data_IF_644155158781
#
_entry.id   IF_644155158781
#
_cell.length_a   1.000
_cell.length_b   1.000
_cell.length_c   1.000
_cell.angle_alpha   90.00
_cell.angle_beta   90.00
_cell.angle_gamma   90.00
#
_symmetry.space_group_name_H-M   'P 1'
#
loop_
_entity.id
_entity.type
_entity.pdbx_description
1 polymer ?
#
# COMPACT_ATOMS: atom_id res chain seq x y z
N UNK A 1 -36.58 -27.03 -14.54
CA UNK A 1 -34.52 -26.71 -14.61
C UNK A 1 -34.05 -25.64 -15.29
N UNK A 2 -34.33 -25.03 -16.68
CA UNK A 2 -34.30 -24.12 -17.17
C UNK A 2 -33.41 -23.26 -17.09
N UNK A 3 -35.11 -22.31 -16.20
CA UNK A 3 -34.67 -20.90 -15.20
C UNK A 3 -34.18 -21.28 -13.88
N UNK A 4 -33.89 -22.60 -13.38
CA UNK A 4 -33.36 -22.83 -11.90
C UNK A 4 -31.45 -22.94 -12.60
N UNK A 5 -31.14 -23.00 -13.77
CA UNK A 5 -29.96 -23.06 -14.61
C UNK A 5 -29.68 -21.75 -14.43
N UNK A 6 -30.24 -20.83 -15.55
CA UNK A 6 -30.25 -19.51 -15.83
C UNK A 6 -30.08 -18.65 -14.35
N UNK A 7 -30.63 -18.66 -13.58
CA UNK A 7 -30.43 -18.20 -12.36
C UNK A 7 -29.06 -18.15 -11.56
N UNK A 8 -28.83 -19.42 -11.08
CA UNK A 8 -27.56 -20.18 -10.69
C UNK A 8 -26.58 -19.65 -11.66
N UNK A 9 -26.83 -19.76 -13.02
CA UNK A 9 -25.58 -19.64 -13.54
C UNK A 9 -25.55 -17.67 -13.48
N UNK A 10 -26.58 -16.70 -13.49
CA UNK A 10 -26.59 -15.34 -13.53
C UNK A 10 -25.64 -15.08 -11.60
N UNK A 11 -26.57 -15.84 -10.97
CA UNK A 11 -26.12 -15.85 -9.23
C UNK A 11 -23.93 -15.78 -9.47
N UNK A 12 -23.85 -17.00 -10.32
CA UNK A 12 -22.64 -17.55 -9.92
C UNK A 12 -21.75 -16.42 -10.85
N UNK A 13 -22.00 -15.68 -11.51
CA UNK A 13 -21.75 -14.53 -12.46
C UNK A 13 -22.02 -13.58 -11.58
N UNK A 14 -22.63 -13.35 -10.97
CA UNK A 14 -22.90 -12.34 -9.92
C UNK A 14 -21.82 -12.87 -8.87
N UNK A 15 -21.72 -13.48 -7.90
CA UNK A 15 -20.43 -13.94 -7.39
C UNK A 15 -18.80 -13.42 -7.68
N UNK A 16 -19.00 -14.16 -8.88
CA UNK A 16 -17.61 -13.71 -9.94
C UNK A 16 -17.27 -12.64 -10.23
N UNK A 17 -17.84 -11.80 -10.39
CA UNK A 17 -18.53 -10.21 -10.46
C UNK A 17 -18.90 -9.61 -9.03
N UNK A 18 -18.30 -9.90 -8.14
CA UNK A 18 -17.77 -9.18 -6.44
C UNK A 18 -17.06 -8.39 -6.75
N UNK A 19 -17.15 -7.45 -7.15
CA UNK A 19 -16.18 -6.39 -7.77
C UNK A 19 -14.87 -6.40 -7.04
N UNK A 20 -13.86 -6.64 -7.33
CA UNK A 20 -12.59 -6.27 -6.69
C UNK A 20 -12.37 -5.08 -6.96
N UNK A 21 -13.16 -4.22 -5.20
CA UNK A 21 -12.62 -3.34 -4.96
C UNK A 21 -11.33 -3.02 -4.33
N UNK A 22 -10.90 -2.05 -4.78
CA UNK A 22 -9.01 -1.83 -3.54
C UNK A 22 -9.78 -0.04 -3.44
N UNK A 23 -8.66 -0.25 -2.27
CA UNK A 23 -8.86 1.05 -1.76
C UNK A 23 -7.17 0.98 -1.61
N UNK A 24 -6.41 2.38 -2.08
CA UNK A 24 -5.15 2.48 -2.27
C UNK A 24 -4.95 3.38 -0.88
N UNK A 25 -4.11 3.51 0.01
CA UNK A 25 -3.54 4.38 1.43
C UNK A 25 -2.11 4.74 0.64
N UNK A 26 -2.25 6.40 0.76
CA UNK A 26 -0.57 6.61 0.10
C UNK A 26 -0.38 7.69 0.80
N UNK A 27 1.06 7.47 1.62
CA UNK A 27 1.50 8.47 2.39
C UNK A 27 2.51 9.90 1.72
N UNK A 28 2.02 10.21 0.89
CA UNK A 28 2.38 12.15 0.02
C UNK A 28 3.35 11.24 -1.05
N UNK A 29 4.04 12.76 -1.77
CA UNK A 29 4.76 12.78 -3.00
C UNK A 29 5.37 11.58 -3.96
N UNK A 30 6.50 10.84 -2.75
CA UNK A 30 6.98 9.82 -3.81
C UNK A 30 6.22 8.69 -3.39
N UNK A 31 5.43 8.60 -2.73
CA UNK A 31 4.71 7.03 -2.70
C UNK A 31 3.17 7.48 -3.26
N UNK A 32 2.38 8.51 -3.48
CA UNK A 32 1.75 8.60 -4.75
C UNK A 32 2.40 8.12 -6.01
N UNK A 33 3.18 8.83 -6.25
CA UNK A 33 3.84 8.53 -7.58
C UNK A 33 3.94 6.65 -8.26
N UNK A 34 4.20 6.54 -7.22
CA UNK A 34 4.38 4.82 -7.32
C UNK A 34 2.89 4.34 -7.25
N UNK A 35 1.96 4.38 -6.48
CA UNK A 35 0.56 4.65 -6.47
C UNK A 35 -0.24 4.60 -7.45
N UNK A 36 0.15 5.94 -7.89
CA UNK A 36 -0.29 6.09 -9.45
C UNK A 36 -0.01 4.99 -10.58
N UNK A 37 1.37 4.96 -10.32
CA UNK A 37 1.79 3.37 -11.87
C UNK A 37 0.95 2.33 -11.49
N UNK A 38 0.83 2.29 -10.21
CA UNK A 38 0.56 0.68 -10.02
C UNK A 38 -1.40 0.86 -10.02
N UNK A 39 -2.24 1.61 -9.92
CA UNK A 39 -3.18 1.98 -10.51
C UNK A 39 -2.98 1.94 -11.85
N UNK A 40 -2.56 3.07 -12.69
CA UNK A 40 -2.94 2.59 -13.81
C UNK A 40 -2.20 1.21 -14.62
N UNK A 41 -1.86 0.64 -14.21
CA UNK A 41 -1.38 -0.96 -14.67
C UNK A 41 -2.54 -1.50 -14.80
N UNK A 42 -3.09 -1.55 -13.29
CA UNK A 42 -4.09 -2.31 -12.60
C UNK A 42 -5.23 -2.21 -13.59
N UNK A 43 -5.51 -0.61 -14.13
CA UNK A 43 -6.50 -0.39 -15.05
C UNK A 43 -6.81 -0.66 -16.02
N UNK A 44 -5.32 -0.69 -16.54
CA UNK A 44 -5.08 -1.13 -18.25
C UNK A 44 -4.95 -2.67 -18.14
N UNK A 45 -4.77 -3.91 -17.43
CA UNK A 45 -4.94 -4.82 -17.49
C UNK A 45 -6.45 -5.42 -16.96
N UNK A 46 -7.18 -4.57 -16.24
CA UNK A 46 -8.77 -4.79 -16.15
C UNK A 46 -9.10 -3.74 -16.13
N UNK A 47 -10.08 -2.76 -16.69
CA UNK A 47 -11.05 -1.57 -16.71
C UNK A 47 -11.91 -1.91 -15.44
N UNK A 48 -12.45 -2.97 -15.17
CA UNK A 48 -13.74 -3.28 -13.98
C UNK A 48 -13.33 -3.41 -12.79
N UNK A 49 -12.09 -3.17 -12.42
CA UNK A 49 -11.38 -3.45 -11.29
C UNK A 49 -11.98 -1.78 -10.37
N UNK A 50 -12.48 -1.43 -9.71
CA UNK A 50 -13.12 -0.22 -9.20
C UNK A 50 -11.65 0.46 -8.33
N UNK A 51 -11.51 1.19 -8.30
CA UNK A 51 -10.23 1.92 -7.60
C UNK A 51 -10.46 3.46 -6.76
N UNK A 52 -10.29 3.28 -5.75
CA UNK A 52 -10.18 4.49 -4.94
C UNK A 52 -9.11 4.95 -4.49
N UNK A 53 -8.82 6.00 -4.17
CA UNK A 53 -7.23 6.29 -3.70
C UNK A 53 -7.78 7.15 -2.35
N UNK A 54 -6.76 7.18 -1.23
CA UNK A 54 -6.99 7.73 0.01
C UNK A 54 -5.53 8.51 0.13
N UNK A 55 -5.28 9.46 0.04
CA UNK A 55 -3.75 10.59 0.29
C UNK A 55 -4.20 10.87 1.48
N UNK A 56 -3.29 10.17 2.43
CA UNK A 56 -3.35 10.19 3.86
C UNK A 56 -2.21 11.54 4.06
N UNK A 57 -1.53 11.94 3.20
CA UNK A 57 -0.50 13.34 2.95
C UNK A 57 -0.67 14.08 1.72
N UNK A 58 -0.70 15.47 1.68
CA UNK A 58 -0.71 16.06 0.60
C UNK A 58 -1.96 15.91 0.10
N UNK A 59 -2.21 16.31 -1.38
CA UNK A 59 -3.46 16.75 -1.93
C UNK A 59 -4.14 15.93 -3.35
N UNK A 60 -2.95 14.98 -2.92
CA UNK A 60 -2.61 13.74 -4.24
C UNK A 60 -2.55 14.22 -5.97
N UNK A 61 -1.85 15.40 -5.92
CA UNK A 61 -1.93 15.74 -7.11
C UNK A 61 -1.57 14.41 -8.29
N UNK A 62 -0.83 14.13 -7.68
CA UNK A 62 -0.92 12.72 -8.83
C UNK A 62 -1.81 12.03 -9.47
N UNK A 63 -2.69 11.95 -8.75
CA UNK A 63 -3.97 11.36 -9.12
C UNK A 63 -5.27 12.05 -9.60
N UNK A 64 -5.06 13.54 -9.91
CA UNK A 64 -6.01 14.11 -10.48
C UNK A 64 -6.12 13.59 -11.75
N UNK A 65 -5.30 13.30 -13.14
CA UNK A 65 -5.76 13.41 -14.44
C UNK A 65 -6.86 12.14 -14.10
N UNK A 66 -6.27 10.96 -13.57
CA UNK A 66 -7.06 9.59 -13.57
C UNK A 66 -8.45 10.00 -12.86
N UNK A 67 -8.69 10.85 -11.68
CA UNK A 67 -10.14 11.37 -11.20
C UNK A 67 -10.70 12.02 -12.12
N UNK A 68 -10.36 13.13 -12.88
CA UNK A 68 -10.96 14.24 -14.19
C UNK A 68 -11.55 12.93 -15.07
N UNK A 69 -11.10 12.19 -15.31
CA UNK A 69 -11.36 11.03 -16.15
C UNK A 69 -11.87 10.04 -15.96
N UNK A 70 -12.48 9.71 -14.83
CA UNK A 70 -13.84 9.23 -14.23
C UNK A 70 -13.87 7.91 -13.88
N UNK A 71 -12.79 7.56 -14.00
CA UNK A 71 -12.31 5.42 -13.21
C UNK A 71 -11.73 5.94 -12.32
N UNK A 72 -11.15 6.80 -11.41
CA UNK A 72 -10.76 6.69 -10.10
C UNK A 72 -10.93 7.48 -9.43
N UNK A 73 -11.79 6.97 -8.31
CA UNK A 73 -12.16 8.03 -7.16
C UNK A 73 -10.75 8.42 -5.71
N UNK A 74 -10.99 9.88 -5.76
CA UNK A 74 -10.04 9.71 -4.53
C UNK A 74 -10.46 10.32 -3.50
N UNK A 75 -11.23 9.70 -2.03
CA UNK A 75 -11.59 10.05 -1.10
C UNK A 75 -10.79 10.77 -0.25
N UNK A 76 -11.40 10.98 0.80
CA UNK A 76 -10.89 11.64 1.96
C UNK A 76 -10.39 13.47 2.26
N UNK A 77 -9.94 13.93 3.00
CA UNK A 77 -9.68 15.29 2.84
C UNK A 77 -8.29 15.36 2.71
N UNK A 78 -7.32 16.46 2.20
CA UNK A 78 -6.25 17.19 2.12
C UNK A 78 -5.99 17.20 3.09
N UNK A 79 -4.79 16.45 3.80
CA UNK A 79 -4.29 16.95 4.59
C UNK A 79 -2.44 17.13 4.45
N UNK A 80 -2.48 18.53 5.43
CA UNK A 80 -0.60 19.11 4.67
C UNK A 80 -0.19 19.27 6.36
N UNK A 81 1.16 18.31 6.27
CA UNK A 81 1.81 18.16 7.89
C UNK A 81 2.88 19.49 7.30
N UNK A 82 3.29 20.39 8.25
CA UNK A 82 4.05 21.56 8.49
C UNK A 82 5.32 20.93 8.35
N UNK A 83 5.68 19.26 9.21
CA UNK A 83 6.81 18.46 9.16
C UNK A 83 7.74 18.38 8.14
N UNK A 84 6.28 18.07 6.79
CA UNK A 84 6.51 18.03 5.45
C UNK A 84 6.69 15.73 5.65
N UNK A 85 5.96 15.26 6.43
CA UNK A 85 5.50 13.95 6.68
C UNK A 85 5.92 13.17 7.56
N UNK A 86 5.38 11.74 7.72
CA UNK A 86 5.34 10.92 8.91
C UNK A 86 7.18 10.63 9.37
N UNK A 87 7.91 10.54 8.34
CA UNK A 87 8.94 9.91 8.26
C UNK A 87 10.50 10.30 9.05
N UNK A 88 10.28 11.78 9.00
CA UNK A 88 11.43 12.52 9.41
C UNK A 88 10.92 13.14 10.88
N UNK A 89 9.92 12.39 11.27
CA UNK A 89 9.31 13.42 12.82
C UNK A 89 10.11 14.44 14.08
N UNK A 90 10.82 15.57 14.37
CA UNK A 90 11.39 15.55 15.27
C UNK A 90 10.13 15.87 16.26
N UNK A 91 9.89 16.26 17.56
CA UNK A 91 9.01 16.15 18.34
C UNK A 91 8.77 17.39 17.81
N UNK A 92 9.26 18.46 18.16
CA UNK A 92 8.79 19.78 17.69
C UNK A 92 8.03 19.67 16.43
N UNK A 93 7.74 18.76 15.28
CA UNK A 93 7.60 18.95 14.06
C UNK A 93 6.25 17.99 14.38
N UNK A 94 5.97 16.79 15.37
CA UNK A 94 4.89 16.57 16.03
C UNK A 94 4.06 17.28 16.31
N UNK A 95 4.52 18.58 17.37
CA UNK A 95 3.59 19.23 18.09
C UNK A 95 2.99 20.28 16.67
N UNK A 96 3.67 20.73 15.65
CA UNK A 96 3.45 21.64 14.79
C UNK A 96 2.30 20.98 14.27
N UNK A 97 2.22 19.51 13.87
CA UNK A 97 1.47 19.00 13.10
C UNK A 97 -0.02 18.78 13.58
N UNK A 98 0.28 18.39 15.04
CA UNK A 98 -1.06 18.41 15.71
C UNK A 98 -1.74 19.37 16.23
N UNK A 99 -1.09 20.74 16.33
CA UNK A 99 -1.91 21.92 15.82
C UNK A 99 -2.19 22.37 14.22
N UNK A 100 -1.84 21.88 13.19
CA UNK A 100 -2.65 21.73 11.72
C UNK A 100 -4.04 21.05 11.82
N UNK A 101 -4.02 20.28 13.20
CA UNK A 101 -5.23 19.17 13.11
C UNK A 101 -5.02 17.62 12.73
N UNK A 102 -3.79 17.66 12.64
CA UNK A 102 -3.55 15.93 12.43
C UNK A 102 -4.36 15.01 13.17
N UNK A 103 -4.82 14.87 14.27
CA UNK A 103 -5.76 13.84 15.02
C UNK A 103 -7.10 14.30 14.30
N UNK A 104 -7.47 15.25 13.71
CA UNK A 104 -8.80 15.29 12.69
C UNK A 104 -8.67 14.74 11.82
N UNK A 105 -7.56 14.62 10.94
CA UNK A 105 -7.52 14.01 9.92
C UNK A 105 -7.49 12.91 9.95
N UNK A 106 -6.57 12.24 10.74
CA UNK A 106 -6.22 10.78 10.87
C UNK A 106 -7.31 10.15 10.94
N UNK A 107 -8.50 10.51 12.24
CA UNK A 107 -9.89 9.82 12.60
C UNK A 107 -10.45 10.15 11.32
N UNK A 108 -11.07 11.05 10.90
CA UNK A 108 -11.39 11.12 9.15
C UNK A 108 -10.93 9.74 8.25
N UNK A 109 -9.90 9.46 7.65
CA UNK A 109 -9.02 8.99 6.98
C UNK A 109 -9.26 7.30 8.13
N UNK A 110 -9.23 7.20 9.13
CA UNK A 110 -9.43 5.95 9.74
C UNK A 110 -10.73 5.41 9.48
N UNK A 111 -11.80 6.37 10.03
CA UNK A 111 -13.26 6.14 9.81
C UNK A 111 -13.52 5.54 8.11
N UNK A 112 -13.22 6.05 6.87
CA UNK A 112 -12.92 5.92 5.77
C UNK A 112 -12.38 4.48 5.47
N UNK A 113 -11.14 4.27 6.14
CA UNK A 113 -10.54 2.96 5.68
C UNK A 113 -11.33 1.95 6.23
N UNK A 114 -12.14 2.35 7.71
CA UNK A 114 -12.27 1.47 8.10
C UNK A 114 -14.18 0.66 7.71
N UNK A 115 -14.76 1.72 6.95
CA UNK A 115 -15.74 1.73 6.18
C UNK A 115 -15.54 0.84 4.70
N UNK A 116 -14.15 1.11 4.20
CA UNK A 116 -14.39 0.36 2.91
C UNK A 116 -13.51 -1.42 3.50
N UNK A 117 -13.16 -1.30 4.54
CA UNK A 117 -12.99 -2.81 4.75
C UNK A 117 -14.30 -3.37 5.11
N UNK A 118 -15.22 -2.66 5.67
CA UNK A 118 -16.54 -3.25 5.88
C UNK A 118 -17.10 -4.03 4.51
N UNK A 119 -17.14 -2.93 3.73
CA UNK A 119 -17.76 -2.26 2.40
C UNK A 119 -16.93 -3.93 1.84
N UNK A 120 -16.33 -4.89 2.25
CA UNK A 120 -15.41 -6.12 1.37
C UNK A 120 -14.23 -5.71 0.71
N UNK A 121 -14.02 -3.88 0.54
CA UNK A 121 -12.47 -3.88 -0.34
C UNK A 121 -11.23 -4.26 -0.06
N UNK A 122 -10.65 -4.81 -0.64
CA UNK A 122 -9.22 -5.11 -0.54
C UNK A 122 -8.54 -3.59 -0.09
N UNK A 123 -7.23 -3.40 0.79
CA UNK A 123 -6.68 -2.31 1.10
C UNK A 123 -5.30 -2.25 0.20
N UNK A 124 -4.62 -1.56 -0.35
CA UNK A 124 -3.64 -1.41 -0.82
C UNK A 124 -2.77 -0.61 0.44
N UNK A 125 -1.76 -0.65 0.92
CA UNK A 125 -1.14 0.25 1.49
C UNK A 125 0.35 0.54 0.80
N UNK A 126 0.41 1.65 0.65
CA UNK A 126 1.57 2.33 0.06
C UNK A 126 2.76 3.52 0.77
N UNK A 127 3.98 3.20 0.83
CA UNK A 127 4.51 4.09 2.08
C UNK A 127 5.41 3.52 2.81
N UNK A 128 5.28 4.03 4.20
CA UNK A 128 5.80 3.53 5.24
C UNK A 128 4.93 2.36 6.32
N UNK A 129 4.72 3.26 7.58
CA UNK A 129 4.15 2.37 9.04
C UNK A 129 2.83 2.66 8.89
N UNK A 130 2.75 3.95 9.07
CA UNK A 130 1.00 4.61 8.91
C UNK A 130 0.20 4.02 7.68
N UNK A 131 0.60 3.69 6.58
CA UNK A 131 -0.57 3.14 5.69
C UNK A 131 -0.66 1.87 6.18
N UNK A 132 0.50 1.01 6.49
CA UNK A 132 0.60 -0.37 6.90
C UNK A 132 -0.50 -0.46 7.88
N UNK A 133 0.13 0.49 8.97
CA UNK A 133 -1.36 0.42 10.50
C UNK A 133 -2.81 0.72 10.20
N UNK A 134 -2.66 1.45 9.20
CA UNK A 134 -4.22 1.63 9.04
C UNK A 134 -4.76 0.52 7.80
N UNK A 135 -4.21 -0.29 7.15
CA UNK A 135 -4.76 -1.54 6.38
C UNK A 135 -4.90 -2.71 7.23
N UNK A 136 -3.72 -2.99 8.31
CA UNK A 136 -3.84 -3.62 9.50
C UNK A 136 -5.34 -3.93 10.09
N UNK A 137 -4.97 -2.74 11.20
CA UNK A 137 -5.80 -1.95 11.69
C UNK A 137 -7.70 -2.06 11.40
N UNK A 138 -7.85 -2.03 9.97
CA UNK A 138 -8.88 -2.12 9.41
C UNK A 138 -9.93 -3.14 9.56
N UNK A 139 -9.33 -4.75 9.35
CA UNK A 139 -9.71 -5.73 9.71
C UNK A 139 -9.68 -6.16 8.03
N UNK A 140 -9.43 -5.36 7.44
CA UNK A 140 -9.59 -6.00 5.66
C UNK A 140 -8.21 -6.34 5.09
N UNK A 141 -8.23 -7.64 4.51
CA UNK A 141 -7.42 -8.42 3.79
C UNK A 141 -6.28 -7.15 2.60
N UNK A 142 -5.32 -7.14 2.99
CA UNK A 142 -4.09 -6.34 2.51
C UNK A 142 -3.02 -6.23 1.45
N UNK A 143 -2.54 -5.57 0.82
CA UNK A 143 -1.22 -5.61 0.28
C UNK A 143 -0.43 -4.64 0.91
N UNK A 144 0.91 -4.38 1.00
CA UNK A 144 2.06 -3.59 1.42
C UNK A 144 2.94 -2.82 0.64
N UNK A 145 3.29 -1.96 0.05
CA UNK A 145 4.02 -1.50 -0.79
C UNK A 145 5.22 -1.01 -0.28
N UNK A 146 6.40 -1.48 0.23
CA UNK A 146 7.20 -0.52 1.47
C UNK A 146 7.86 0.33 0.42
N UNK A 147 7.87 1.79 0.25
CA UNK A 147 9.01 2.55 -0.57
C UNK A 147 10.26 3.51 -0.20
N UNK A 148 9.92 3.54 1.17
CA UNK A 148 11.32 4.11 1.74
C UNK A 148 12.36 3.54 2.42
N UNK A 149 12.26 2.30 2.94
CA UNK A 149 12.85 1.34 3.60
C UNK A 149 13.91 0.15 2.53
N UNK A 150 15.12 0.98 2.52
CA UNK A 150 15.87 -0.19 1.72
C UNK A 150 17.28 -1.00 2.70
N UNK A 151 17.19 -2.30 2.99
CA UNK A 151 18.36 -3.14 3.31
C UNK A 151 19.99 -2.37 2.31
N UNK A 152 19.79 -2.17 1.77
CA UNK A 152 20.81 -2.08 0.65
C UNK A 152 21.84 -0.35 1.39
N UNK A 153 20.40 0.45 1.24
CA UNK A 153 20.80 2.21 1.82
C UNK A 153 21.09 2.15 3.06
N UNK A 154 20.78 0.86 3.91
CA UNK A 154 21.05 0.80 5.69
C UNK A 154 22.17 0.56 5.92
N UNK A 155 22.89 -0.55 5.15
CA UNK A 155 23.90 -1.10 4.90
C UNK A 155 25.43 -0.17 4.64
N UNK A 156 24.91 1.37 4.38
CA UNK A 156 26.05 1.77 3.64
C UNK A 156 26.15 3.13 4.11
N UNK A 157 25.32 3.70 5.34
CA UNK A 157 25.06 4.98 6.13
C UNK A 157 25.98 5.06 7.07
N UNK A 158 26.81 6.10 7.48
CA UNK A 158 27.30 6.79 9.05
C UNK A 158 26.11 6.45 10.21
N UNK A 159 26.81 5.82 11.18
CA UNK A 159 26.11 5.53 12.22
C UNK A 159 27.16 5.95 13.86
N UNK A 160 25.76 6.48 15.16
CA UNK A 160 26.45 6.12 16.23
C UNK A 160 27.07 4.76 16.66
N UNK A 161 27.74 4.64 17.94
CA UNK A 161 28.05 3.32 18.21
C UNK A 161 26.75 2.67 19.21
N UNK A 162 26.01 3.31 19.68
CA UNK A 162 24.92 2.74 20.21
C UNK A 162 23.46 2.41 18.90
N UNK A 163 23.62 3.33 18.37
CA UNK A 163 22.58 2.74 16.88
C UNK A 163 22.59 1.66 16.20
N UNK A 164 24.10 1.59 16.01
CA UNK A 164 24.83 0.50 15.07
C UNK A 164 24.96 -0.91 15.84
N UNK A 165 24.92 -1.07 17.33
CA UNK A 165 24.80 -2.31 18.10
C UNK A 165 23.33 -2.63 18.07
N UNK A 166 21.91 -2.12 17.97
CA UNK A 166 20.95 -2.01 17.99
C UNK A 166 20.43 -2.17 16.74
N UNK A 167 20.94 -1.74 15.51
CA UNK A 167 20.93 -2.02 13.73
C UNK A 167 21.56 -3.89 13.91
N UNK A 168 22.65 -4.11 14.02
CA UNK A 168 23.37 -4.95 14.09
C UNK A 168 22.38 -6.46 14.56
N UNK A 169 21.82 -5.96 15.61
CA UNK A 169 20.98 -6.87 16.12
C UNK A 169 19.79 -7.46 15.72
N UNK A 170 19.05 -6.55 14.63
CA UNK A 170 17.39 -5.93 14.03
C UNK A 170 18.29 -6.54 12.83
N UNK A 171 19.24 -6.27 12.25
CA UNK A 171 19.88 -6.92 11.06
C UNK A 171 18.97 -6.55 9.68
N UNK A 172 18.33 -5.67 9.75
CA UNK A 172 17.37 -4.92 8.64
C UNK A 172 17.12 -3.65 9.55
N UNK A 173 16.53 -2.68 7.83
CA UNK A 173 15.50 -1.69 8.03
C UNK A 173 14.46 -1.56 8.76
N UNK A 174 14.09 -2.24 9.11
CA UNK A 174 12.54 -2.86 9.47
C UNK A 174 12.47 -2.86 11.13
N UNK A 175 11.83 -2.58 11.71
CA UNK A 175 11.07 -2.67 13.15
C UNK A 175 10.48 -4.04 13.14
N UNK A 176 10.58 -4.66 14.89
CA UNK A 176 9.99 -6.19 14.90
C UNK A 176 8.26 -5.96 14.46
N UNK A 177 8.12 -4.92 15.37
CA UNK A 177 6.78 -3.98 14.83
C UNK A 177 5.84 -4.41 13.44
N UNK A 178 7.03 -3.54 12.42
CA UNK A 178 6.27 -3.47 11.39
C UNK A 178 6.67 -5.45 10.38
N UNK A 179 7.65 -6.51 10.87
CA UNK A 179 7.23 -6.95 10.66
C UNK A 179 5.95 -8.32 11.17
N UNK A 180 5.55 -8.27 12.22
CA UNK A 180 4.40 -8.13 12.76
C UNK A 180 3.10 -7.90 11.91
N UNK A 181 2.92 -6.35 11.50
CA UNK A 181 2.12 -6.19 10.73
C UNK A 181 1.95 -7.09 9.45
N UNK A 182 3.11 -7.35 8.76
CA UNK A 182 3.34 -7.63 7.40
C UNK A 182 3.26 -9.32 7.75
N UNK A 183 3.67 -9.98 8.38
CA UNK A 183 3.37 -11.62 8.85
C UNK A 183 1.79 -11.46 8.59
N UNK A 184 1.02 -10.41 9.48
CA UNK A 184 -0.42 -10.98 9.74
C UNK A 184 -1.16 -11.84 8.32
N UNK A 185 -1.82 -12.95 8.64
CA UNK A 185 -2.73 -13.76 7.90
C UNK A 185 -3.53 -12.73 6.25
N UNK A 186 -4.23 -11.57 7.07
CA UNK A 186 -4.93 -11.07 5.70
C UNK A 186 -3.55 -9.45 5.17
N UNK A 187 -2.82 -9.70 5.66
CA UNK A 187 -1.62 -9.42 4.61
C UNK A 187 -1.05 -10.53 3.21
N UNK A 188 -1.81 -10.31 2.19
CA UNK A 188 -1.77 -11.08 1.04
C UNK A 188 -0.39 -11.15 0.54
N UNK A 189 0.41 -10.10 0.27
CA UNK A 189 1.65 -9.84 -0.27
C UNK A 189 2.25 -8.45 0.32
N UNK A 190 3.51 -8.55 0.27
CA UNK A 190 4.79 -7.29 0.51
C UNK A 190 5.30 -7.41 -0.40
N UNK A 191 5.90 -5.96 -0.94
CA UNK A 191 6.69 -5.90 -2.67
C UNK A 191 7.05 -4.15 -2.05
N UNK A 192 8.74 -4.80 -2.30
CA UNK A 192 9.57 -3.44 -1.75
C UNK A 192 10.70 -3.63 -2.89
N UNK A 193 11.63 -2.39 -2.86
CA UNK A 193 12.06 -2.21 -4.01
C UNK A 193 13.55 -3.01 -4.68
N UNK A 194 14.18 -3.67 -3.42
CA UNK A 194 14.98 -4.86 -3.71
C UNK A 194 15.02 -5.74 -3.18
N UNK A 195 15.87 -6.77 -4.25
CA UNK A 195 15.66 -8.17 -3.57
C UNK A 195 16.81 -8.44 -2.61
N UNK A 196 17.58 -7.67 -1.70
CA UNK A 196 18.02 -7.75 -0.22
C UNK A 196 16.84 -7.87 0.18
N UNK A 197 16.63 -6.33 0.55
CA UNK A 197 14.92 -6.08 1.49
C UNK A 197 13.71 -7.58 1.31
N UNK A 198 14.04 -7.57 0.17
CA UNK A 198 12.53 -8.93 0.17
C UNK A 198 13.16 -9.89 0.66
N UNK A 199 14.60 -10.26 0.18
CA UNK A 199 15.28 -11.66 0.74
C UNK A 199 15.27 -11.62 2.49
N UNK A 200 15.47 -10.57 3.19
CA UNK A 200 15.20 -10.27 4.35
C UNK A 200 13.85 -10.33 5.02
N UNK A 201 12.85 -10.01 4.69
CA UNK A 201 11.79 -9.99 4.79
C UNK A 201 11.11 -11.61 4.83
N UNK A 202 11.51 -12.14 4.01
CA UNK A 202 11.17 -13.62 3.93
C UNK A 202 11.42 -14.48 4.87
N UNK A 203 13.25 -14.10 4.90
CA UNK A 203 13.76 -14.96 6.30
C UNK A 203 13.00 -14.58 7.34
N UNK A 204 12.30 -13.67 7.94
CA UNK A 204 11.23 -13.49 9.21
C UNK A 204 9.80 -13.82 9.24
N UNK A 205 9.54 -14.71 7.71
CA UNK A 205 8.29 -15.12 7.31
C UNK A 205 7.14 -14.47 6.69
N UNK A 206 7.53 -13.03 6.23
CA UNK A 206 6.67 -12.48 5.14
C UNK A 206 7.05 -12.90 4.06
N UNK A 207 5.70 -12.95 3.40
CA UNK A 207 5.61 -13.25 1.45
C UNK A 207 6.16 -12.01 0.94
N UNK A 208 7.24 -11.53 0.89
CA UNK A 208 7.92 -10.65 0.20
C UNK A 208 8.43 -10.71 -1.21
N UNK A 209 8.02 -9.98 -1.99
CA UNK A 209 8.78 -9.84 -3.36
C UNK A 209 9.20 -8.61 -3.53
N UNK A 210 10.40 -8.38 -4.27
CA UNK A 210 11.14 -7.29 -5.19
C UNK A 210 10.29 -6.74 -5.87
N UNK A 211 10.22 -5.45 -6.58
CA UNK A 211 9.74 -4.76 -7.66
C UNK A 211 10.59 -4.21 -8.15
N UNK A 212 11.83 -3.98 -7.71
CA UNK A 212 12.88 -3.07 -8.65
C UNK A 212 12.38 -1.60 -8.29
N UNK A 213 13.07 -0.38 -9.02
CA UNK A 213 12.58 0.53 -8.29
C UNK A 213 11.43 1.21 -9.59
N UNK A 214 10.11 0.91 -9.22
CA UNK A 214 9.19 1.55 -10.29
C UNK A 214 9.46 3.12 -10.50
N UNK A 215 9.92 3.89 -9.67
CA UNK A 215 9.98 5.59 -10.13
C UNK A 215 11.20 4.90 -11.54
N UNK A 216 11.96 3.99 -11.27
CA UNK A 216 12.91 4.04 -12.68
C UNK A 216 12.73 3.29 -13.63
N UNK A 217 11.12 2.50 -13.39
CA UNK A 217 10.43 1.93 -14.59
C UNK A 217 10.76 2.21 -15.93
N UNK A 218 10.58 3.79 -16.24
CA UNK A 218 10.64 4.29 -17.39
C UNK A 218 12.24 4.54 -18.24
N UNK A 219 13.30 3.30 -17.66
CA UNK A 219 14.51 3.49 -17.74
C UNK A 219 15.15 1.77 -17.64
N UNK A 220 14.45 1.18 -16.74
CA UNK A 220 15.15 -0.47 -16.30
C UNK A 220 13.86 -1.09 -16.82
N UNK A 221 14.12 -1.99 -17.74
CA UNK A 221 13.31 -2.71 -17.83
C UNK A 221 13.46 -4.65 -17.31
N UNK A 222 13.37 -4.24 -16.14
CA UNK A 222 13.42 -5.76 -15.39
C UNK A 222 12.13 -6.25 -15.68
N UNK A 223 12.53 -7.84 -15.90
CA UNK A 223 11.17 -8.76 -15.70
C UNK A 223 10.33 -8.93 -14.87
N UNK A 224 10.59 -8.68 -13.40
CA UNK A 224 10.27 -8.64 -12.52
C UNK A 224 9.25 -7.26 -12.07
N UNK A 225 9.77 -6.14 -12.65
CA UNK A 225 9.10 -5.26 -12.65
C UNK A 225 7.92 -5.01 -13.28
N UNK A 226 7.35 -5.91 -14.83
CA UNK A 226 7.04 -5.83 -15.56
C UNK A 226 5.80 -6.66 -15.47
N UNK A 227 6.13 -8.00 -14.43
CA UNK A 227 5.16 -8.64 -13.93
C UNK A 227 4.22 -8.12 -12.95
N UNK A 228 4.66 -7.20 -12.22
CA UNK A 228 4.57 -6.99 -10.92
C UNK A 228 2.56 -6.38 -11.02
N UNK A 229 2.16 -6.06 -11.67
CA UNK A 229 0.47 -5.80 -11.61
C UNK A 229 0.22 -7.05 -12.23
N UNK A 230 0.31 -7.71 -13.42
CA UNK A 230 0.37 -9.64 -13.23
C UNK A 230 -0.16 -10.43 -11.60
N UNK A 231 1.12 -10.04 -10.57
CA UNK A 231 0.89 -10.67 -10.14
C UNK A 231 0.23 -10.14 -8.59
N UNK A 232 -0.33 -8.88 -8.63
CA UNK A 232 -1.48 -8.25 -7.95
C UNK A 232 -2.46 -8.75 -8.47
N UNK A 233 -2.66 -8.97 -9.76
CA UNK A 233 -4.14 -9.30 -10.14
C UNK A 233 -4.58 -11.08 -9.72
N UNK A 234 -3.21 -11.70 -9.57
CA UNK A 234 -3.07 -12.97 -9.35
C UNK A 234 -3.57 -13.06 -8.04
N UNK A 235 -3.11 -12.27 -7.04
CA UNK A 235 -3.40 -12.36 -5.66
C UNK A 235 -4.47 -11.68 -5.40
N UNK A 236 -5.11 -10.64 -6.07
CA UNK A 236 -6.59 -10.48 -5.75
C UNK A 236 -7.30 -11.58 -6.13
N UNK A 237 -7.10 -12.31 -6.96
CA UNK A 237 -8.28 -13.03 -7.43
C UNK A 237 -8.24 -14.21 -6.63
N UNK A 238 -6.77 -14.55 -5.54
CA UNK A 238 -6.81 -15.91 -4.90
C UNK A 238 -7.28 -14.78 -3.44
N UNK A 239 -7.50 -13.81 -2.78
CA UNK A 239 -7.53 -13.53 -1.66
C UNK A 239 -9.40 -13.41 -1.92
N UNK A 240 -9.79 -13.70 -2.91
CA UNK A 240 -11.65 -13.53 -3.23
C UNK A 240 -11.99 -15.00 -3.19
N UNK A 241 -10.79 -16.43 -3.58
CA UNK A 241 -11.33 -17.44 -2.94
C UNK A 241 -11.39 -17.71 -1.50
N UNK A 242 -10.51 -17.37 -0.90
CA UNK A 242 -10.39 -17.65 0.55
C UNK A 242 -11.54 -16.92 1.22
#
# INVERSE_FOLDING_TARGET
HAAENESFISNSNRISQAEQNLLFLCNGHGEDTIACRVIEALHEMNPNISQEVLPMVGDGKAFLTHVKNGWLAKIGPSTFLPSGGFSNQSFSGLVLDLKAGLLGSLWVQWTLTHRAAKEGKIIVAVGDLLPLLFAWASGANYFFIGTPKSDYTWASGPRSALSDCYHRLKGTEWDPWEYWLMRSSRCKMVAVRDKITARGLRNHGVKALSLGNPMMDGISSSPEARNFPTNIKSMIKKANRA
#
